data_IF_818860861786
#
_entry.id   IF_818860861786
#
_cell.length_a   1.000
_cell.length_b   1.000
_cell.length_c   1.000
_cell.angle_alpha   90.00
_cell.angle_beta   90.00
_cell.angle_gamma   90.00
#
_symmetry.space_group_name_H-M   'P 1'
#
loop_
_entity.id
_entity.type
_entity.pdbx_description
1 polymer ?
#
# COMPACT_ATOMS: atom_id res chain seq x y z
N UNK A 1 8.79 -44.58 14.61
CA UNK A 1 7.44 -44.01 14.33
C UNK A 1 7.59 -42.50 14.53
N UNK A 2 7.66 -41.34 13.51
CA UNK A 2 8.12 -40.27 13.34
C UNK A 2 6.89 -39.29 13.21
N UNK A 3 6.32 -38.27 14.26
CA UNK A 3 4.91 -37.79 14.08
C UNK A 3 5.89 -36.19 14.37
N UNK A 4 5.80 -35.03 13.49
CA UNK A 4 6.53 -33.91 13.72
C UNK A 4 6.21 -33.49 12.69
N UNK A 5 4.96 -32.09 13.63
CA UNK A 5 4.13 -30.94 13.02
C UNK A 5 3.40 -30.80 11.55
N UNK A 6 2.38 -30.67 11.37
CA UNK A 6 1.71 -29.87 10.36
C UNK A 6 2.24 -28.27 10.60
N UNK A 7 3.15 -28.21 9.93
CA UNK A 7 3.30 -26.17 9.56
C UNK A 7 1.90 -25.98 9.37
N UNK A 8 1.42 -24.68 10.38
CA UNK A 8 0.09 -24.39 9.71
C UNK A 8 -0.06 -23.23 8.91
N UNK A 9 -0.23 -23.47 7.90
CA UNK A 9 -0.54 -22.36 6.77
C UNK A 9 -1.93 -21.41 7.09
N UNK A 10 -1.48 -20.44 7.74
CA UNK A 10 -2.33 -19.66 7.81
C UNK A 10 -2.79 -18.58 6.47
N UNK A 11 -3.55 -19.19 5.45
CA UNK A 11 -3.51 -18.62 4.72
C UNK A 11 -4.17 -17.28 4.74
N UNK A 12 -3.41 -16.01 4.84
CA UNK A 12 -4.02 -14.35 4.77
C UNK A 12 -5.38 -14.66 4.34
N UNK A 13 -6.46 -15.01 5.08
CA UNK A 13 -7.82 -14.38 4.30
C UNK A 13 -8.25 -13.07 3.65
N UNK A 14 -8.05 -12.84 2.33
CA UNK A 14 -8.78 -12.00 1.75
C UNK A 14 -9.91 -11.61 2.21
N UNK A 15 -10.25 -10.13 3.22
CA UNK A 15 -11.18 -10.17 3.76
C UNK A 15 -11.80 -9.01 2.89
N UNK A 16 -12.94 -9.43 1.85
CA UNK A 16 -14.00 -9.19 1.28
C UNK A 16 -14.37 -7.94 2.09
N UNK A 17 -13.90 -6.81 1.23
CA UNK A 17 -14.32 -5.20 2.08
C UNK A 17 -15.75 -4.88 0.73
N UNK A 18 -16.78 -4.76 1.20
CA UNK A 18 -17.53 -3.44 0.78
C UNK A 18 -17.43 -2.51 0.41
N UNK A 19 -18.25 -1.57 -0.64
CA UNK A 19 -17.38 -0.38 -1.19
C UNK A 19 -17.53 0.34 -0.65
N UNK A 20 -18.43 0.42 0.38
CA UNK A 20 -18.64 1.62 1.49
C UNK A 20 -17.17 1.82 2.78
N UNK A 21 -16.81 0.52 2.52
CA UNK A 21 -15.74 0.54 4.20
C UNK A 21 -14.28 0.82 3.76
N UNK A 22 -13.96 2.24 3.96
CA UNK A 22 -12.41 2.59 3.39
C UNK A 22 -11.73 2.15 5.09
N UNK A 23 -10.69 0.75 5.12
CA UNK A 23 -10.02 0.35 5.84
C UNK A 23 -8.55 1.61 6.28
N UNK A 24 -8.98 2.48 6.89
CA UNK A 24 -7.60 3.23 7.58
C UNK A 24 -6.40 2.89 7.91
N UNK A 25 -5.42 2.76 7.15
CA UNK A 25 -4.13 2.35 7.83
C UNK A 25 -3.18 3.38 8.19
N UNK A 26 -2.99 3.18 9.33
CA UNK A 26 -2.25 4.44 9.86
C UNK A 26 -0.59 4.10 10.20
N UNK A 27 0.28 4.80 10.37
CA UNK A 27 1.78 5.06 10.58
C UNK A 27 2.14 3.87 11.32
N UNK A 28 1.41 3.48 12.55
CA UNK A 28 1.86 2.57 13.98
C UNK A 28 1.81 1.49 12.99
N UNK A 29 0.46 1.14 12.76
CA UNK A 29 0.30 -0.32 12.11
C UNK A 29 1.40 -0.92 11.15
N UNK A 30 2.17 0.28 10.34
CA UNK A 30 2.67 0.03 9.12
C UNK A 30 4.15 -0.13 9.83
N UNK A 31 4.42 0.63 11.03
CA UNK A 31 6.04 0.05 11.86
C UNK A 31 5.85 -1.14 12.39
N UNK A 32 4.80 -1.27 12.74
CA UNK A 32 4.38 -2.92 13.52
C UNK A 32 4.93 -4.06 12.48
N UNK A 33 4.15 -3.36 11.01
CA UNK A 33 4.38 -4.81 10.00
C UNK A 33 5.98 -4.79 9.32
N UNK A 34 6.79 -3.58 9.92
CA UNK A 34 7.86 -3.35 9.58
C UNK A 34 9.06 -4.22 10.50
N UNK A 35 8.54 -3.64 11.41
CA UNK A 35 9.38 -4.57 12.41
C UNK A 35 9.28 -5.97 12.24
N UNK A 36 7.60 -6.60 12.06
CA UNK A 36 7.65 -7.99 11.84
C UNK A 36 8.49 -8.85 10.47
N UNK A 37 8.50 -7.57 9.92
CA UNK A 37 9.60 -8.05 8.41
C UNK A 37 10.91 -7.96 8.43
N UNK A 38 11.02 -7.47 9.51
CA UNK A 38 13.13 -6.84 9.40
C UNK A 38 13.00 -6.35 11.06
N UNK A 39 13.35 -7.30 12.50
CA UNK A 39 13.65 -6.52 13.70
C UNK A 39 14.57 -5.65 13.93
N UNK A 40 15.65 -5.34 12.92
CA UNK A 40 16.41 -4.78 13.03
C UNK A 40 16.69 -3.06 12.27
N UNK A 41 15.25 -3.12 11.59
CA UNK A 41 15.02 -2.08 10.63
C UNK A 41 14.67 -0.53 11.46
N UNK A 42 14.41 -0.50 13.02
CA UNK A 42 14.23 0.39 13.83
C UNK A 42 15.39 1.13 14.49
N UNK A 43 16.20 0.17 14.47
CA UNK A 43 17.85 0.27 15.38
C UNK A 43 17.51 0.80 16.40
N UNK A 44 18.15 2.40 17.37
CA UNK A 44 17.95 2.86 17.64
C UNK A 44 17.39 3.98 17.77
N UNK A 45 15.89 4.21 16.65
CA UNK A 45 15.48 5.34 16.52
C UNK A 45 14.43 5.45 17.02
N UNK A 46 14.15 6.56 17.89
CA UNK A 46 12.66 6.92 18.53
C UNK A 46 11.74 6.83 17.73
N UNK A 47 10.39 5.90 18.68
CA UNK A 47 9.18 6.19 17.48
C UNK A 47 8.40 6.98 16.93
N UNK A 48 8.75 8.27 17.58
CA UNK A 48 8.02 9.52 17.06
C UNK A 48 8.96 9.46 15.56
N UNK A 49 10.02 9.73 15.86
CA UNK A 49 11.17 9.65 14.59
C UNK A 49 10.42 8.68 13.12
N UNK A 50 10.38 7.55 13.60
CA UNK A 50 10.02 5.93 12.65
C UNK A 50 8.08 6.63 12.31
N UNK A 51 7.53 7.09 12.55
CA UNK A 51 6.20 7.78 12.66
C UNK A 51 6.61 8.83 11.88
N UNK A 52 7.60 9.73 11.81
CA UNK A 52 7.66 10.95 11.11
C UNK A 52 8.30 10.60 9.80
N UNK A 53 8.95 9.48 9.87
CA UNK A 53 9.78 8.78 8.19
C UNK A 53 8.60 8.40 7.49
N UNK A 54 7.81 7.61 7.77
CA UNK A 54 7.25 6.77 7.16
C UNK A 54 5.94 7.60 6.97
N UNK A 55 5.35 8.58 7.36
CA UNK A 55 4.12 9.97 7.09
C UNK A 55 4.68 10.94 5.78
N UNK A 56 6.06 11.01 6.16
CA UNK A 56 6.86 11.90 5.06
C UNK A 56 6.99 11.48 3.96
N UNK A 57 7.62 9.93 3.93
CA UNK A 57 6.99 9.14 2.62
C UNK A 57 6.42 8.68 1.81
N UNK A 58 5.35 8.46 2.44
CA UNK A 58 3.71 8.24 1.69
C UNK A 58 3.21 9.46 1.73
N UNK A 59 3.70 10.95 2.15
CA UNK A 59 3.10 11.49 1.52
C UNK A 59 3.93 12.56 0.35
N UNK A 60 5.20 11.91 0.23
CA UNK A 60 6.29 12.57 -1.14
C UNK A 60 5.87 11.14 -2.30
N UNK A 61 5.51 10.27 -1.94
CA UNK A 61 4.77 9.15 -2.71
C UNK A 61 3.69 9.86 -3.71
N UNK A 62 2.68 10.41 -2.58
CA UNK A 62 1.09 11.02 -3.14
C UNK A 62 1.27 12.03 -3.84
N UNK A 63 2.59 12.66 -3.10
CA UNK A 63 2.93 13.99 -4.19
C UNK A 63 3.57 13.57 -5.82
N UNK A 64 4.28 12.39 -6.04
CA UNK A 64 5.03 11.93 -7.25
C UNK A 64 3.56 11.29 -8.04
N UNK A 65 2.39 10.79 -7.13
CA UNK A 65 1.18 10.31 -8.07
C UNK A 65 0.37 11.08 -8.83
N UNK A 66 0.21 12.16 -7.62
CA UNK A 66 -0.55 13.68 -7.68
C UNK A 66 0.33 14.46 -9.39
N UNK A 67 1.70 14.60 -9.21
CA UNK A 67 2.20 15.32 -10.24
C UNK A 67 1.83 14.73 -11.71
N UNK A 68 1.79 13.40 -11.83
CA UNK A 68 1.82 12.71 -12.88
C UNK A 68 0.13 12.29 -13.63
N UNK A 69 -0.44 13.06 -14.70
CA UNK A 69 -1.52 13.07 -15.28
C UNK A 69 -1.64 11.90 -16.12
N UNK A 70 -0.65 10.92 -16.73
CA UNK A 70 -0.88 9.61 -17.63
C UNK A 70 -0.05 8.86 -17.36
N UNK A 71 0.53 7.73 -17.54
CA UNK A 71 1.38 6.60 -17.59
C UNK A 71 1.41 5.69 -16.56
N UNK A 72 2.03 5.50 -16.13
CA UNK A 72 2.94 4.28 -14.83
C UNK A 72 4.03 4.27 -14.53
N UNK A 73 3.91 4.44 -13.11
CA UNK A 73 4.89 4.80 -12.19
C UNK A 73 5.33 3.38 -11.66
N UNK A 74 6.60 2.99 -11.12
CA UNK A 74 7.15 1.69 -10.68
C UNK A 74 7.83 1.98 -9.53
N UNK A 75 7.36 1.80 -8.25
CA UNK A 75 7.55 1.87 -6.64
C UNK A 75 8.44 1.06 -6.42
N UNK A 76 9.50 0.75 -5.99
CA UNK A 76 9.95 -0.64 -5.26
C UNK A 76 9.68 -0.78 -3.90
N UNK A 77 9.27 -1.91 -3.42
CA UNK A 77 8.73 -2.57 -1.94
C UNK A 77 7.37 -2.46 -3.01
N UNK A 78 6.38 -1.31 -3.65
CA UNK A 78 5.50 -0.84 -3.45
C UNK A 78 4.52 -1.81 -4.65
N UNK A 79 5.09 -2.04 -5.91
CA UNK A 79 4.67 -2.46 -6.92
C UNK A 79 4.44 -1.14 -8.09
N UNK A 80 3.51 -1.59 -8.99
CA UNK A 80 3.13 -0.56 -10.20
C UNK A 80 2.18 0.36 -10.15
N UNK A 81 2.02 1.48 -10.28
CA UNK A 81 0.79 2.39 -10.30
C UNK A 81 0.38 2.91 -11.64
N UNK A 82 -0.60 2.78 -12.23
CA UNK A 82 -1.03 2.91 -13.65
C UNK A 82 -1.75 4.24 -13.51
N UNK A 83 -1.69 5.53 -13.99
CA UNK A 83 -2.29 6.35 -13.57
C UNK A 83 -3.12 7.01 -15.58
N UNK A 84 -4.11 7.00 -15.34
CA UNK A 84 -5.28 7.22 -17.01
C UNK A 84 -6.32 8.23 -16.65
N UNK A 85 -6.23 9.17 -17.80
CA UNK A 85 -7.42 9.80 -17.50
C UNK A 85 -9.00 8.90 -17.86
N UNK A 86 -9.93 9.36 -17.81
CA UNK A 86 -11.64 8.71 -18.28
C UNK A 86 -12.22 9.47 -17.98
N UNK A 87 -13.07 9.22 -19.20
CA UNK A 87 -14.02 10.47 -19.50
C UNK A 87 -15.27 9.37 -19.16
N UNK A 88 -16.12 10.58 -18.17
CA UNK A 88 -17.27 10.02 -17.30
C UNK A 88 -18.09 11.12 -17.59
N UNK A 89 -19.17 10.49 -18.21
CA UNK A 89 -20.19 11.33 -18.08
C UNK A 89 -21.51 11.58 -16.85
N UNK A 90 -21.41 12.54 -15.98
CA UNK A 90 -22.24 12.99 -15.26
C UNK A 90 -23.47 14.11 -15.32
N UNK A 91 -24.48 13.32 -15.41
CA UNK A 91 -25.54 14.41 -15.29
C UNK A 91 -25.76 14.87 -17.06
N UNK A 92 -25.37 14.66 -17.81
CA UNK A 92 -24.97 15.08 -19.13
C UNK A 92 -23.90 15.51 -19.58
N UNK A 93 -22.89 16.00 -18.24
CA UNK A 93 -21.78 16.88 -18.55
C UNK A 93 -20.57 15.57 -18.61
N UNK A 94 -19.80 16.16 -19.53
CA UNK A 94 -18.55 15.01 -20.15
C UNK A 94 -17.22 15.72 -18.56
N UNK A 95 -16.82 14.83 -17.93
CA UNK A 95 -16.09 15.20 -16.83
C UNK A 95 -14.93 14.27 -17.22
N UNK A 96 -13.78 14.50 -16.88
CA UNK A 96 -12.64 14.20 -16.70
C UNK A 96 -11.76 13.42 -15.57
N UNK A 97 -12.16 12.12 -15.29
CA UNK A 97 -11.92 11.88 -13.57
C UNK A 97 -10.32 11.08 -14.06
N UNK A 98 -9.43 11.21 -13.00
CA UNK A 98 -7.95 10.76 -12.74
C UNK A 98 -8.09 9.39 -12.18
N UNK A 99 -7.87 8.48 -12.64
CA UNK A 99 -8.45 7.14 -12.37
C UNK A 99 -6.46 6.24 -11.83
N UNK A 100 -6.60 6.03 -10.77
CA UNK A 100 -5.14 5.46 -10.44
C UNK A 100 -5.13 4.41 -9.91
N UNK A 101 -4.51 3.21 -10.67
CA UNK A 101 -4.37 1.55 -10.54
C UNK A 101 -3.55 1.56 -9.82
N UNK A 102 -3.44 1.29 -8.47
CA UNK A 102 -2.06 -0.17 -8.17
C UNK A 102 -2.35 -1.28 -8.13
N UNK A 103 -0.88 -1.61 -8.71
CA UNK A 103 -0.83 -3.42 -9.16
C UNK A 103 0.43 -3.44 -7.87
N UNK A 104 -0.24 -4.35 -6.35
CA UNK A 104 0.81 -4.37 -5.63
C UNK A 104 1.86 -5.78 -6.32
N UNK A 105 3.55 -5.05 -6.19
CA UNK A 105 4.25 -6.44 -5.90
C UNK A 105 4.07 -7.24 -4.99
N UNK A 106 4.11 -8.30 -6.12
CA UNK A 106 4.33 -10.09 -5.33
C UNK A 106 5.15 -9.92 -4.05
N UNK A 107 4.87 -10.71 -3.09
CA UNK A 107 5.69 -11.10 -1.93
C UNK A 107 6.80 -11.68 -1.98
N UNK A 108 8.23 -11.12 -1.77
CA UNK A 108 9.57 -12.14 -2.09
C UNK A 108 9.40 -13.41 -0.85
N UNK A 109 8.79 -14.84 -1.68
CA UNK A 109 8.42 -15.76 -0.56
C UNK A 109 10.04 -16.53 -0.21
#
# INVERSE_FOLDING_TARGET
MFNFLKGNKQMATATKIEASDIVKVDSEVLIERMVAISPNIVGKLPDRRMQAIVRTAMRALAEEVHAHDAGGLQVAGLGRINIRQVETEKNGTPNTVKRIILKPAKPKA
#
